data_IF_121756651090
#
_entry.id   IF_121756651090
#
_cell.length_a   1.000
_cell.length_b   1.000
_cell.length_c   1.000
_cell.angle_alpha   90.00
_cell.angle_beta   90.00
_cell.angle_gamma   90.00
#
_symmetry.space_group_name_H-M   'P 1'
#
loop_
_entity.id
_entity.type
_entity.pdbx_description
1 polymer ?
#
# COMPACT_ATOMS: atom_id res chain seq x y z
N UNK A 1 -4.92 -7.79 20.14
CA UNK A 1 -5.12 -9.20 18.91
C UNK A 1 -5.97 -8.77 18.44
N UNK A 2 -5.69 -8.74 17.12
CA UNK A 2 -6.19 -9.10 15.68
C UNK A 2 -6.88 -10.40 15.19
N UNK A 3 -8.09 -10.00 15.28
CA UNK A 3 -9.48 -11.04 15.21
C UNK A 3 -9.82 -11.15 14.03
N UNK A 4 -9.50 -12.29 12.68
CA UNK A 4 -10.23 -11.96 11.40
C UNK A 4 -11.08 -13.22 11.05
N UNK A 5 -12.76 -12.79 10.71
CA UNK A 5 -13.26 -13.79 10.77
C UNK A 5 -13.39 -13.84 9.09
N UNK A 6 -13.41 -14.98 8.49
CA UNK A 6 -13.98 -15.27 6.84
C UNK A 6 -15.50 -15.68 7.19
N UNK A 7 -16.49 -15.56 6.61
CA UNK A 7 -17.73 -16.10 6.32
C UNK A 7 -18.05 -16.19 4.87
N UNK A 8 -17.95 -17.59 4.95
CA UNK A 8 -18.73 -18.18 3.80
C UNK A 8 -20.10 -18.49 4.10
N UNK A 9 -21.30 -17.91 3.09
CA UNK A 9 -22.57 -17.94 3.79
C UNK A 9 -23.51 -18.37 2.25
N UNK A 10 -24.74 -19.02 2.82
CA UNK A 10 -25.58 -18.89 1.92
C UNK A 10 -25.85 -17.98 0.65
N UNK A 11 -25.82 -18.44 -0.47
CA UNK A 11 -26.12 -17.51 -2.07
C UNK A 11 -27.51 -18.35 -1.87
N UNK A 12 -28.30 -16.63 -2.97
CA UNK A 12 -29.54 -16.55 -3.30
C UNK A 12 -29.28 -16.00 -4.41
N UNK A 13 -29.66 -16.90 -5.45
CA UNK A 13 -30.01 -16.13 -6.86
C UNK A 13 -30.71 -14.24 -6.94
N UNK A 14 -29.95 -13.59 -7.84
CA UNK A 14 -30.50 -12.11 -7.53
C UNK A 14 -32.00 -11.97 -7.80
N UNK A 15 -32.56 -10.97 -7.69
CA UNK A 15 -34.09 -11.12 -7.31
C UNK A 15 -34.25 -10.55 -8.81
N UNK A 16 -33.58 -9.98 -9.63
CA UNK A 16 -34.12 -9.52 -11.20
C UNK A 16 -33.98 -10.87 -12.44
N UNK A 17 -33.30 -12.16 -11.36
CA UNK A 17 -33.37 -13.13 -12.82
C UNK A 17 -31.74 -12.68 -12.58
N UNK A 18 -30.97 -13.77 -12.99
CA UNK A 18 -29.49 -13.66 -13.62
C UNK A 18 -28.85 -14.90 -13.49
N UNK A 19 -27.51 -14.87 -13.98
CA UNK A 19 -26.47 -15.77 -14.16
C UNK A 19 -25.83 -15.58 -12.85
N UNK A 20 -25.73 -16.35 -11.30
CA UNK A 20 -24.68 -16.23 -10.49
C UNK A 20 -25.64 -16.00 -9.48
N UNK A 21 -24.68 -15.94 -8.07
CA UNK A 21 -25.53 -15.85 -6.94
C UNK A 21 -24.99 -14.61 -6.22
N UNK A 22 -25.63 -13.92 -5.24
CA UNK A 22 -25.12 -12.58 -3.98
C UNK A 22 -25.69 -13.01 -3.25
N UNK A 23 -24.43 -12.46 -2.11
CA UNK A 23 -24.87 -12.63 -0.52
C UNK A 23 -25.91 -12.17 0.01
N UNK A 24 -26.07 -13.13 0.82
CA UNK A 24 -27.79 -12.12 1.25
C UNK A 24 -27.38 -11.16 2.99
N UNK A 25 -28.34 -10.59 2.66
CA UNK A 25 -28.03 -9.48 3.61
C UNK A 25 -28.49 -9.88 5.32
N UNK A 26 -29.26 -10.89 5.42
CA UNK A 26 -29.69 -11.56 6.73
C UNK A 26 -28.63 -12.31 7.42
N UNK A 27 -27.63 -13.81 6.83
CA UNK A 27 -27.02 -14.06 7.31
C UNK A 27 -25.42 -12.90 7.49
N UNK A 28 -25.10 -12.10 6.19
CA UNK A 28 -24.30 -11.27 6.51
C UNK A 28 -24.71 -10.49 8.21
N UNK A 29 -25.25 -9.55 8.31
CA UNK A 29 -26.32 -8.67 9.37
C UNK A 29 -26.08 -9.74 10.44
N UNK A 30 -26.36 -10.70 10.80
CA UNK A 30 -26.16 -11.65 11.96
C UNK A 30 -24.90 -11.61 12.09
N UNK A 31 -24.16 -12.47 11.38
CA UNK A 31 -22.73 -12.27 11.52
C UNK A 31 -21.79 -11.29 11.86
N UNK A 32 -22.13 -9.63 11.56
CA UNK A 32 -21.56 -8.51 11.30
C UNK A 32 -21.96 -7.92 12.91
N UNK A 33 -23.19 -8.64 13.30
CA UNK A 33 -23.96 -8.26 14.64
C UNK A 33 -23.01 -8.97 15.84
N UNK A 34 -22.92 -10.03 15.57
CA UNK A 34 -22.16 -11.14 16.36
C UNK A 34 -20.56 -10.72 16.63
N UNK A 35 -19.90 -10.12 15.77
CA UNK A 35 -18.54 -9.58 15.39
C UNK A 35 -19.02 -8.19 16.35
N UNK A 36 -19.76 -7.26 16.10
CA UNK A 36 -19.62 -6.09 16.78
C UNK A 36 -20.20 -6.48 18.61
N UNK A 37 -20.87 -7.61 18.91
CA UNK A 37 -21.71 -7.68 20.08
C UNK A 37 -19.96 -8.16 21.21
N UNK A 38 -19.23 -9.30 20.43
CA UNK A 38 -18.07 -9.33 20.99
C UNK A 38 -16.71 -8.70 21.12
N UNK A 39 -16.70 -7.41 20.06
CA UNK A 39 -16.05 -6.59 20.35
C UNK A 39 -16.41 -5.62 21.36
N UNK A 40 -17.49 -5.83 21.62
CA UNK A 40 -18.24 -4.38 22.87
C UNK A 40 -18.48 -3.27 21.67
N UNK A 41 -17.98 -2.90 21.16
CA UNK A 41 -18.11 -1.87 19.86
C UNK A 41 -18.43 -1.74 18.83
N UNK A 42 -19.23 -0.99 17.75
CA UNK A 42 -19.21 -0.93 16.25
C UNK A 42 -17.50 -0.88 16.12
N UNK A 43 -17.47 -1.22 14.89
CA UNK A 43 -15.90 -1.70 14.50
C UNK A 43 -16.03 -1.15 13.31
N UNK A 44 -14.71 -0.50 12.63
CA UNK A 44 -14.90 -0.13 10.98
C UNK A 44 -14.92 -1.15 10.18
N UNK A 45 -15.87 -1.17 9.78
CA UNK A 45 -16.69 -2.22 8.49
C UNK A 45 -16.19 -1.81 6.99
N UNK A 46 -15.11 -2.35 6.31
CA UNK A 46 -14.37 -1.95 4.90
C UNK A 46 -15.11 -3.08 4.13
N UNK A 47 -15.69 -2.90 3.23
CA UNK A 47 -15.78 -3.70 1.62
C UNK A 47 -14.94 -3.84 0.83
N UNK A 48 -14.15 -5.23 0.35
CA UNK A 48 -13.40 -5.38 -0.35
C UNK A 48 -14.23 -5.52 -1.65
N UNK A 49 -13.85 -4.45 -2.57
CA UNK A 49 -14.74 -4.37 -3.96
C UNK A 49 -13.93 -3.92 -4.86
N UNK A 50 -13.92 -3.41 -6.47
CA UNK A 50 -13.43 -2.90 -7.58
C UNK A 50 -13.69 -1.46 -7.30
N UNK A 51 -15.06 -1.30 -6.76
CA UNK A 51 -15.63 0.28 -6.93
C UNK A 51 -15.05 0.76 -5.89
N UNK A 52 -14.38 0.30 -4.74
CA UNK A 52 -13.81 1.19 -3.79
C UNK A 52 -12.65 1.91 -4.04
N UNK A 53 -12.41 3.32 -3.28
CA UNK A 53 -11.02 3.59 -3.40
C UNK A 53 -9.90 2.93 -3.21
N UNK A 54 -8.66 3.02 -4.32
CA UNK A 54 -7.88 2.70 -4.53
C UNK A 54 -6.85 2.61 -2.99
N UNK A 55 -6.72 1.37 -2.33
CA UNK A 55 -5.84 1.32 -1.34
C UNK A 55 -4.57 1.99 -1.26
N UNK A 56 -3.93 3.01 -0.73
CA UNK A 56 -2.78 3.27 -0.62
C UNK A 56 -2.16 3.25 0.82
N UNK A 57 -1.11 3.39 0.87
CA UNK A 57 0.20 3.37 1.99
C UNK A 57 -0.64 4.47 2.70
N UNK A 58 -1.01 5.44 3.03
CA UNK A 58 -1.99 6.77 3.77
C UNK A 58 -2.93 6.03 4.47
N UNK A 59 -3.57 5.48 3.51
CA UNK A 59 -5.39 4.29 3.77
C UNK A 59 -4.78 3.83 4.68
N UNK A 60 -3.60 2.97 4.85
CA UNK A 60 -3.19 2.11 5.83
C UNK A 60 -2.80 2.58 7.24
N UNK A 61 -1.93 3.93 7.25
CA UNK A 61 -1.62 4.44 8.16
C UNK A 61 -3.11 5.14 9.05
N UNK A 62 -4.01 5.61 8.43
CA UNK A 62 -5.12 6.29 9.00
C UNK A 62 -5.97 4.79 9.35
N UNK A 63 -5.92 4.08 8.72
CA UNK A 63 -6.84 2.81 9.27
C UNK A 63 -6.26 2.16 10.84
N UNK A 64 -5.23 2.02 10.58
CA UNK A 64 -4.47 2.05 11.79
C UNK A 64 -4.42 3.31 13.35
N UNK A 65 -4.47 4.21 12.76
CA UNK A 65 -4.32 5.47 13.60
C UNK A 65 -5.62 5.26 14.10
N UNK A 66 -7.22 5.22 13.60
CA UNK A 66 -8.04 6.33 14.22
C UNK A 66 -8.91 4.70 14.12
N UNK A 67 -8.67 3.31 14.27
CA UNK A 67 -9.77 2.36 14.30
C UNK A 67 -8.35 1.35 15.34
N UNK A 68 -8.87 0.96 16.31
CA UNK A 68 -8.57 -0.28 17.33
C UNK A 68 -9.10 -1.60 16.66
N UNK A 69 -10.37 -1.87 16.04
CA UNK A 69 -10.75 -3.12 15.09
C UNK A 69 -11.50 -2.63 13.53
N UNK A 70 -11.25 -3.77 12.88
CA UNK A 70 -11.54 -3.22 11.50
C UNK A 70 -11.94 -4.80 11.45
N UNK A 71 -13.45 -4.76 10.88
CA UNK A 71 -14.03 -5.73 9.99
C UNK A 71 -14.06 -5.75 8.74
N UNK A 72 -13.26 -7.04 7.98
CA UNK A 72 -13.37 -7.24 6.33
C UNK A 72 -14.31 -7.42 6.19
N UNK A 73 -15.44 -7.04 5.01
CA UNK A 73 -16.36 -7.70 4.28
C UNK A 73 -15.40 -8.44 3.09
N UNK A 74 -15.27 -9.84 2.73
CA UNK A 74 -14.90 -10.66 1.42
C UNK A 74 -16.26 -10.80 0.66
N UNK A 75 -16.37 -10.35 -0.17
CA UNK A 75 -17.86 -10.86 -1.08
C UNK A 75 -17.01 -11.79 -1.95
N UNK A 76 -17.85 -12.42 -2.78
CA UNK A 76 -18.08 -13.78 -3.84
C UNK A 76 -19.08 -13.32 -4.85
N UNK A 77 -18.82 -14.30 -5.50
CA UNK A 77 -19.83 -14.30 -6.80
C UNK A 77 -20.40 -13.37 -7.56
N UNK A 78 -21.36 -12.68 -7.77
CA UNK A 78 -22.05 -11.28 -8.02
C UNK A 78 -22.16 -10.45 -6.94
N UNK A 79 -20.96 -10.53 -5.71
CA UNK A 79 -21.08 -9.79 -4.63
C UNK A 79 -21.74 -9.58 -3.79
N UNK A 80 -22.85 -8.65 -3.26
CA UNK A 80 -23.26 -8.85 -1.59
C UNK A 80 -24.50 -7.94 -1.86
N UNK A 81 -25.31 -8.04 -1.36
CA UNK A 81 -26.92 -7.40 -1.23
C UNK A 81 -26.49 -6.06 -0.24
N UNK A 82 -27.39 -4.79 -1.29
CA UNK A 82 -26.87 -3.51 -1.31
C UNK A 82 -27.27 -3.00 0.12
N UNK A 83 -28.33 -3.48 0.55
CA UNK A 83 -28.83 -3.50 1.72
C UNK A 83 -27.92 -3.48 2.69
N UNK A 84 -27.39 -4.10 3.21
CA UNK A 84 -26.12 -4.85 3.83
C UNK A 84 -24.84 -3.77 3.98
N UNK A 85 -24.36 -3.74 2.45
CA UNK A 85 -23.89 -2.50 2.35
C UNK A 85 -23.77 -1.06 2.61
N UNK A 86 -25.00 -0.72 2.36
CA UNK A 86 -25.88 0.62 2.94
C UNK A 86 -25.95 0.96 4.28
N UNK A 87 -26.14 -0.02 5.17
CA UNK A 87 -26.38 -0.29 6.64
C UNK A 87 -24.88 -0.34 7.55
N UNK A 88 -24.10 -1.35 6.71
CA UNK A 88 -23.46 -2.02 7.74
C UNK A 88 -21.84 -2.09 7.64
N UNK A 89 -21.77 -1.19 6.22
CA UNK A 89 -20.23 -0.89 5.75
C UNK A 89 -19.92 0.71 5.70
N UNK A 90 -18.92 1.16 6.16
CA UNK A 90 -18.34 2.67 6.90
C UNK A 90 -17.99 2.97 5.42
N UNK A 91 -16.99 2.00 5.02
CA UNK A 91 -16.40 2.30 3.19
C UNK A 91 -15.67 0.84 2.26
N UNK A 92 -15.52 1.33 0.91
CA UNK A 92 -15.47 0.46 0.16
C UNK A 92 -13.96 0.52 -0.41
N UNK A 93 -12.90 -0.40 -0.10
CA UNK A 93 -11.61 -0.63 -0.79
C UNK A 93 -11.33 -1.53 -1.93
N UNK A 94 -10.77 -1.05 -2.78
CA UNK A 94 -9.90 -1.82 -3.89
C UNK A 94 -8.95 -1.54 -3.88
N UNK A 95 -7.55 -2.51 -4.08
CA UNK A 95 -6.46 -3.12 -4.29
C UNK A 95 -5.78 -2.75 -5.89
N UNK A 96 -6.94 -2.69 -6.67
CA UNK A 96 -6.71 -1.81 -8.35
C UNK A 96 -7.41 -2.21 -9.37
N UNK A 97 -7.16 -1.64 -10.34
CA UNK A 97 -8.50 -1.98 -11.78
C UNK A 97 -8.38 -3.21 -11.73
N UNK A 98 -8.48 -3.89 -11.32
CA UNK A 98 -8.42 -5.78 -11.88
C UNK A 98 -9.75 -5.98 -11.30
N UNK A 99 -10.20 -7.33 -11.59
CA UNK A 99 -11.10 -8.07 -10.35
C UNK A 99 -10.39 -9.56 -10.32
N UNK A 100 -10.85 -9.93 -9.05
CA UNK A 100 -10.54 -11.48 -8.42
C UNK A 100 -11.65 -12.23 -8.14
N UNK A 101 -11.77 -13.23 -7.83
CA UNK A 101 -12.56 -14.22 -7.79
C UNK A 101 -13.23 -13.78 -6.23
N UNK A 102 -12.62 -13.05 -5.81
CA UNK A 102 -13.38 -12.91 -4.03
C UNK A 102 -12.43 -11.96 -3.43
N UNK A 103 -12.67 -11.32 -1.75
CA UNK A 103 -12.61 -10.47 -1.18
C UNK A 103 -11.69 -10.93 -0.30
N UNK A 104 -10.55 -12.03 -0.92
CA UNK A 104 -9.85 -12.39 0.72
C UNK A 104 -8.46 -12.22 0.37
N UNK A 105 -8.44 -12.06 -0.70
CA UNK A 105 -6.76 -11.74 -1.23
C UNK A 105 -6.87 -10.07 -1.01
N UNK A 106 -7.26 -9.67 -1.38
CA UNK A 106 -7.79 -7.97 -1.32
C UNK A 106 -7.53 -7.87 0.60
N UNK A 107 -8.54 -8.31 1.42
CA UNK A 107 -8.57 -8.60 2.67
C UNK A 107 -6.98 -8.74 3.47
N UNK A 108 -6.42 -9.88 3.02
CA UNK A 108 -5.23 -10.27 2.68
C UNK A 108 -3.81 -9.12 3.05
N UNK A 109 -4.04 -8.28 1.60
CA UNK A 109 -3.12 -7.53 1.09
C UNK A 109 -3.88 -6.34 2.53
N UNK A 110 -4.84 -5.85 2.93
CA UNK A 110 -5.03 -4.77 4.19
C UNK A 110 -4.29 -5.18 5.16
N UNK A 111 -4.63 -6.36 5.70
CA UNK A 111 -4.46 -6.86 7.13
C UNK A 111 -2.93 -6.56 7.45
N UNK A 112 -2.38 -7.13 6.02
CA UNK A 112 -0.59 -6.75 5.99
C UNK A 112 -0.14 -5.73 6.52
N UNK A 113 -0.48 -4.58 5.63
CA UNK A 113 -0.32 -3.34 5.33
C UNK A 113 -0.59 -2.51 6.30
N UNK A 114 -1.43 -3.05 7.15
CA UNK A 114 -1.94 -2.41 8.55
C UNK A 114 -1.64 -2.86 9.56
N UNK A 115 -1.62 -3.88 9.97
CA UNK A 115 -0.76 -5.15 10.59
C UNK A 115 0.59 -4.57 10.85
N UNK A 116 1.52 -4.71 10.32
CA UNK A 116 2.75 -4.06 10.82
C UNK A 116 2.97 -3.14 10.95
N UNK A 117 1.76 -1.78 10.58
CA UNK A 117 1.88 -0.72 11.35
C UNK A 117 1.66 -0.47 12.85
N UNK A 118 1.56 -1.83 13.32
CA UNK A 118 0.86 -2.33 14.93
C UNK A 118 2.42 -2.33 15.42
N UNK A 119 2.47 -1.97 16.77
CA UNK A 119 4.27 -1.78 17.73
C UNK A 119 3.60 -3.14 17.50
N UNK A 120 5.10 -3.60 17.88
CA UNK A 120 5.67 -5.00 18.25
C UNK A 120 4.97 -6.17 17.10
N UNK A 121 4.92 -6.26 16.25
CA UNK A 121 4.21 -6.55 15.00
C UNK A 121 6.02 -6.88 13.87
N UNK A 122 6.40 -5.82 13.94
CA UNK A 122 7.75 -5.76 13.23
C UNK A 122 8.85 -5.17 14.38
N UNK A 123 10.06 -6.33 14.17
CA UNK A 123 10.65 -5.95 15.68
C UNK A 123 11.72 -4.50 15.48
N UNK A 124 11.13 -3.29 14.80
CA UNK A 124 11.73 -2.06 14.67
C UNK A 124 10.53 -0.97 14.05
N UNK A 125 10.64 0.15 14.45
CA UNK A 125 9.86 0.67 13.71
C UNK A 125 10.86 1.35 12.63
N UNK A 126 12.12 1.02 12.46
CA UNK A 126 13.03 1.72 11.96
C UNK A 126 12.35 1.00 10.16
N UNK A 127 12.08 0.35 10.14
CA UNK A 127 11.63 -1.47 8.85
C UNK A 127 10.45 -1.07 8.51
N UNK A 128 9.65 -0.12 8.31
CA UNK A 128 8.86 0.41 7.82
C UNK A 128 9.02 2.12 6.80
N UNK A 129 9.33 2.63 8.21
CA UNK A 129 9.62 4.20 7.48
C UNK A 129 10.75 4.33 6.87
N UNK A 130 11.84 3.85 6.18
CA UNK A 130 12.67 3.81 5.38
C UNK A 130 12.36 3.21 4.09
N UNK A 131 10.92 2.50 3.67
CA UNK A 131 10.33 2.20 2.88
C UNK A 131 9.70 2.78 2.05
N UNK A 132 9.55 2.46 0.67
CA UNK A 132 8.55 2.87 -0.48
C UNK A 132 7.40 3.14 0.31
N UNK A 133 7.03 4.45 -0.68
CA UNK A 133 5.81 5.47 0.29
C UNK A 133 4.95 5.82 1.51
N UNK A 134 6.43 5.75 2.53
CA UNK A 134 5.79 6.16 3.73
C UNK A 134 6.43 7.75 3.60
N UNK A 135 7.04 8.38 3.12
CA UNK A 135 7.24 9.99 2.90
C UNK A 135 7.12 10.10 1.31
N UNK A 136 6.33 9.32 0.56
CA UNK A 136 6.22 9.80 -0.44
C UNK A 136 7.44 9.52 -2.03
N UNK A 137 8.32 8.64 -0.81
CA UNK A 137 9.57 8.26 -1.74
C UNK A 137 9.55 6.97 -2.24
N UNK A 138 9.71 6.09 -3.10
CA UNK A 138 10.59 4.98 -3.53
C UNK A 138 11.53 4.66 -2.23
N UNK A 139 11.81 3.40 -2.27
CA UNK A 139 13.53 3.41 -1.62
C UNK A 139 13.97 3.28 -2.08
N UNK A 140 15.34 3.37 -2.08
CA UNK A 140 17.00 3.29 -2.76
C UNK A 140 17.34 2.04 -3.00
N UNK A 141 17.93 1.46 -3.64
CA UNK A 141 18.42 0.42 -4.13
C UNK A 141 19.34 -0.26 -3.45
N UNK A 142 19.06 -1.74 -2.47
CA UNK A 142 19.57 -2.04 -2.09
C UNK A 142 20.67 -3.34 -2.59
N UNK A 143 21.75 -3.33 -1.81
CA UNK A 143 23.14 -4.12 -2.48
C UNK A 143 23.29 -5.57 -1.41
N UNK A 144 23.49 -6.51 -2.11
CA UNK A 144 23.86 -7.62 -1.02
C UNK A 144 25.65 -8.03 -0.98
N UNK A 145 25.89 -8.88 -0.48
CA UNK A 145 27.31 -9.22 -0.82
C UNK A 145 26.91 -10.68 -2.35
N UNK A 146 27.91 -10.86 -2.80
CA UNK A 146 29.57 -10.46 -2.66
C UNK A 146 29.42 -8.60 -3.37
N UNK A 147 30.12 -8.36 -3.26
CA UNK A 147 30.01 -6.42 -3.72
C UNK A 147 31.01 -6.85 -5.46
N UNK A 148 31.23 -7.97 -5.98
CA UNK A 148 30.74 -7.85 -7.06
C UNK A 148 30.30 -8.78 -7.59
N UNK A 149 29.16 -8.38 -8.69
CA UNK A 149 28.77 -9.45 -8.98
C UNK A 149 28.69 -9.73 -10.79
N UNK A 150 28.86 -10.70 -11.92
CA UNK A 150 29.07 -9.99 -13.64
C UNK A 150 29.58 -9.22 -13.70
N UNK A 151 30.66 -8.57 -13.06
CA UNK A 151 31.31 -7.12 -13.49
C UNK A 151 30.83 -6.03 -13.19
N UNK A 152 29.29 -6.02 -12.31
CA UNK A 152 28.83 -4.95 -11.81
C UNK A 152 29.18 -4.88 -10.07
N UNK A 153 29.57 -3.80 -9.82
CA UNK A 153 30.36 -3.71 -8.26
C UNK A 153 29.18 -2.84 -7.39
N UNK A 154 29.38 -3.10 -6.09
CA UNK A 154 28.63 -2.46 -5.19
C UNK A 154 28.76 -0.90 -4.91
N UNK A 155 28.29 0.64 -4.93
CA UNK A 155 28.85 1.96 -4.96
C UNK A 155 29.92 1.98 -3.66
N UNK A 156 30.99 2.29 -3.78
CA UNK A 156 31.99 2.47 -2.86
C UNK A 156 31.63 2.95 -1.82
N UNK A 157 30.77 4.39 -1.81
CA UNK A 157 29.93 5.05 -1.18
C UNK A 157 29.17 4.02 0.24
N UNK A 158 28.76 3.05 0.11
CA UNK A 158 28.15 1.94 1.06
C UNK A 158 29.35 1.08 1.40
N UNK A 159 30.40 1.26 0.86
CA UNK A 159 31.53 0.23 1.39
C UNK A 159 32.90 1.11 2.50
N UNK A 160 32.17 2.39 2.57
CA UNK A 160 33.06 3.16 3.17
C UNK A 160 33.25 3.57 4.63
N UNK A 161 32.28 2.84 5.59
CA UNK A 161 31.82 2.91 6.90
C UNK A 161 31.44 4.43 7.50
N UNK A 162 30.92 5.41 6.59
CA UNK A 162 31.05 6.79 6.89
C UNK A 162 29.34 6.68 6.98
N UNK A 163 28.50 6.39 7.75
CA UNK A 163 27.32 6.77 7.85
C UNK A 163 26.45 8.15 7.45
N UNK A 164 27.29 9.37 7.37
CA UNK A 164 26.66 10.00 7.19
C UNK A 164 26.33 10.47 5.58
N UNK A 165 27.51 9.75 5.14
CA UNK A 165 27.46 9.85 3.53
C UNK A 165 26.56 8.68 2.86
N UNK A 166 26.80 7.49 3.24
CA UNK A 166 25.87 6.37 2.95
C UNK A 166 24.34 6.85 2.89
N UNK A 167 23.82 7.89 4.16
CA UNK A 167 22.45 7.84 4.18
C UNK A 167 21.95 9.35 3.51
N UNK A 168 23.66 10.37 2.82
CA UNK A 168 23.35 11.33 2.08
C UNK A 168 22.51 10.74 0.71
N UNK A 169 23.31 9.67 0.42
CA UNK A 169 23.95 8.59 -0.76
C UNK A 169 22.25 8.13 -1.55
N UNK A 170 21.69 7.27 -0.14
CA UNK A 170 20.19 6.76 0.04
C UNK A 170 19.24 7.33 -0.48
N UNK A 171 19.48 8.67 0.39
CA UNK A 171 18.25 9.25 0.09
C UNK A 171 18.10 10.26 -1.47
N UNK A 172 19.46 10.53 -2.10
CA UNK A 172 19.91 10.78 -2.99
C UNK A 172 19.23 9.59 -4.30
N UNK A 173 19.60 8.65 -3.74
CA UNK A 173 19.08 7.42 -5.11
C UNK A 173 17.20 7.44 -4.85
N UNK A 174 17.17 7.42 -3.51
CA UNK A 174 15.15 7.30 -3.40
C UNK A 174 14.82 8.18 -4.25
N UNK A 175 15.29 9.63 -3.91
CA UNK A 175 14.33 10.71 -5.39
C UNK A 175 14.48 10.92 -6.51
N UNK A 176 15.98 9.83 -6.96
CA UNK A 176 16.33 9.87 -8.28
C UNK A 176 15.27 8.41 -8.82
N UNK A 177 14.89 7.76 -8.14
CA UNK A 177 14.16 6.01 -8.54
C UNK A 177 12.79 7.04 -8.46
N UNK A 178 12.25 7.86 -7.21
CA UNK A 178 10.76 8.56 -7.60
C UNK A 178 10.87 9.20 -9.10
N UNK A 179 11.43 10.00 -8.97
CA UNK A 179 11.13 10.87 -10.41
C UNK A 179 11.52 10.22 -12.06
N UNK A 180 12.48 8.80 -11.52
CA UNK A 180 12.54 8.22 -13.38
C UNK A 180 11.06 7.27 -12.86
N UNK A 181 10.96 6.77 -11.96
CA UNK A 181 10.12 5.14 -11.99
C UNK A 181 8.34 5.72 -11.56
N UNK A 182 8.39 6.76 -10.45
CA UNK A 182 7.26 7.11 -10.45
C UNK A 182 6.98 8.80 -10.32
N UNK A 183 6.88 9.27 -11.43
CA UNK A 183 6.83 10.59 -11.72
C UNK A 183 5.58 11.30 -11.42
N UNK A 184 4.10 10.64 -11.28
CA UNK A 184 3.68 10.89 -10.78
C UNK A 184 3.10 10.61 -9.05
N UNK A 185 3.96 10.64 -8.79
CA UNK A 185 4.69 10.44 -7.19
C UNK A 185 5.22 12.03 -6.82
N UNK A 186 6.46 11.78 -7.40
CA UNK A 186 7.42 13.01 -7.81
C UNK A 186 6.49 14.56 -7.74
N UNK A 187 6.07 14.65 -8.59
CA UNK A 187 4.99 15.52 -9.17
C UNK A 187 3.94 16.20 -7.42
N UNK A 188 3.65 14.89 -7.28
CA UNK A 188 2.63 15.31 -5.58
C UNK A 188 3.45 16.08 -4.49
N UNK A 189 5.01 15.13 -4.14
CA UNK A 189 5.74 15.78 -3.29
C UNK A 189 5.67 17.07 -3.60
N UNK A 190 4.93 17.78 -2.39
CA UNK A 190 5.00 18.92 -1.45
C UNK A 190 6.50 18.57 -0.63
N UNK A 191 8.21 18.37 -1.05
CA UNK A 191 9.31 19.06 -0.39
C UNK A 191 8.52 20.60 0.18
N UNK A 192 8.41 20.32 1.66
CA UNK A 192 8.50 21.59 2.51
C UNK A 192 10.21 21.80 2.50
N UNK A 193 10.45 22.21 0.93
CA UNK A 193 12.02 23.04 0.94
C UNK A 193 11.98 24.34 1.80
N UNK A 194 12.54 23.75 3.15
CA UNK A 194 12.61 24.35 4.24
C UNK A 194 13.93 25.74 4.28
N UNK A 195 14.49 24.98 3.39
CA UNK A 195 16.29 25.73 3.48
C UNK A 195 16.45 25.98 2.13
N UNK A 196 17.23 26.93 1.25
CA UNK A 196 17.93 27.08 0.29
C UNK A 196 18.90 25.88 0.18
N UNK A 197 19.69 25.11 0.68
CA UNK A 197 20.28 23.82 0.16
C UNK A 197 19.79 22.98 -0.13
N UNK A 198 18.59 22.61 0.92
CA UNK A 198 17.17 21.56 -0.01
C UNK A 198 17.13 21.83 -1.40
N UNK A 199 16.77 23.26 -1.69
CA UNK A 199 16.24 23.05 -3.34
C UNK A 199 17.46 23.21 -4.06
N UNK A 200 18.64 23.87 -3.67
CA UNK A 200 19.77 23.45 -4.27
C UNK A 200 19.83 22.39 -4.97
N UNK A 201 20.31 21.43 -3.75
CA UNK A 201 20.26 19.86 -4.09
C UNK A 201 18.93 19.18 -5.00
N UNK A 202 18.40 19.52 -4.83
CA UNK A 202 17.05 19.30 -5.72
C UNK A 202 16.85 19.68 -7.56
N UNK A 203 17.62 20.84 -7.51
CA UNK A 203 17.91 21.43 -8.20
C UNK A 203 18.95 21.16 -9.38
N UNK A 204 19.88 20.59 -8.54
CA UNK A 204 21.34 19.73 -8.92
C UNK A 204 20.43 18.35 -9.70
N UNK A 205 19.88 17.71 -8.47
CA UNK A 205 19.03 16.28 -9.14
C UNK A 205 18.28 16.47 -10.33
N UNK A 206 17.62 17.29 -10.23
CA UNK A 206 16.85 17.44 -11.58
C UNK A 206 17.72 17.54 -12.97
N UNK A 207 18.51 18.42 -12.90
CA UNK A 207 19.87 18.50 -13.75
C UNK A 207 20.55 17.61 -14.18
N UNK A 208 20.98 16.78 -12.92
CA UNK A 208 21.58 15.17 -13.51
C UNK A 208 20.78 14.47 -14.19
N UNK A 209 19.41 14.56 -13.98
CA UNK A 209 18.51 13.65 -14.27
C UNK A 209 18.34 13.80 -15.71
N UNK A 210 18.32 14.87 -15.89
CA UNK A 210 18.08 15.26 -17.75
C UNK A 210 19.19 15.18 -18.51
N UNK A 211 20.53 15.33 -17.72
CA UNK A 211 21.48 15.23 -18.44
C UNK A 211 21.99 13.33 -18.50
N UNK A 212 21.34 12.57 -17.43
CA UNK A 212 21.20 10.86 -17.61
C UNK A 212 20.19 10.75 -18.74
N UNK A 213 19.40 11.43 -18.74
CA UNK A 213 18.21 10.80 -20.22
C UNK A 213 18.77 11.59 -21.36
N UNK A 214 19.19 12.65 -22.05
CA UNK A 214 20.00 12.93 -22.59
C UNK A 214 21.23 12.41 -23.29
N UNK A 215 21.48 11.52 -22.54
CA UNK A 215 22.77 10.58 -23.14
C UNK A 215 22.69 9.34 -23.06
N UNK A 216 21.76 8.58 -22.72
CA UNK A 216 21.26 7.45 -23.23
C UNK A 216 19.60 6.91 -23.07
N UNK A 217 19.39 6.89 -24.40
CA UNK A 217 17.79 6.67 -24.41
C UNK A 217 17.33 5.67 -24.96
N UNK A 218 18.40 4.60 -24.28
CA UNK A 218 18.13 3.06 -24.82
C UNK A 218 18.19 2.87 -23.07
N UNK A 219 18.73 3.26 -22.06
CA UNK A 219 18.38 2.92 -20.80
C UNK A 219 17.40 3.19 -19.94
N UNK A 220 16.51 3.37 -21.25
CA UNK A 220 15.08 4.10 -20.66
C UNK A 220 13.83 2.83 -20.94
N UNK A 221 14.25 1.68 -21.76
CA UNK A 221 13.30 0.60 -21.75
C UNK A 221 13.92 -0.85 -21.06
N UNK A 222 13.34 -0.77 -19.71
CA UNK A 222 13.07 -1.63 -18.69
C UNK A 222 11.51 -1.82 -18.88
N UNK A 223 10.92 -1.44 -19.96
CA UNK A 223 9.45 -2.58 -20.03
C UNK A 223 9.69 -2.82 -20.74
N UNK A 224 10.60 -4.36 -21.17
CA UNK A 224 10.17 -5.33 -21.91
C UNK A 224 10.26 -6.98 -21.21
#
# INVERSE_FOLDING_TARGET
DTTAYTLSLLDALPICGGRGAVMQCDPLYRCWAAICDELGAPAHTIYLSPCGAVFQQEKAKQLRRDYDALILVCGHYEGVDQRFLDECVDEEISVGDFVLTGGELPAMCVVDAVSRLVPGVLGDEVCFTDESHWDGLLEYPQYSRPEQWHGLTVPEVLLSGNHEKVDRWRKKQAILRTMELRPDMFQKLRFPYKTRAERKFIAELEAENEQFRSRDPKNLDYRK
#
